data_IF_184074978672
#
_entry.id   IF_184074978672
#
_cell.length_a   1.000
_cell.length_b   1.000
_cell.length_c   1.000
_cell.angle_alpha   90.00
_cell.angle_beta   90.00
_cell.angle_gamma   90.00
#
_symmetry.space_group_name_H-M   'P 1'
#
loop_
_entity.id
_entity.type
_entity.pdbx_description
1 polymer ?
#
# COMPACT_ATOMS: atom_id res chain seq x y z
N UNK A 1 11.46 -41.07 23.09
CA UNK A 1 11.20 -40.35 23.32
C UNK A 1 9.46 -39.79 22.80
N UNK A 2 8.25 -39.66 23.51
CA UNK A 2 7.19 -40.22 22.42
C UNK A 2 7.12 -38.51 22.09
N UNK A 3 7.25 -38.62 20.53
CA UNK A 3 6.59 -36.97 20.13
C UNK A 3 5.02 -37.31 20.46
N UNK A 4 4.34 -36.08 20.78
CA UNK A 4 2.70 -36.10 21.16
C UNK A 4 2.83 -35.60 19.79
N UNK A 5 1.62 -36.85 19.21
CA UNK A 5 1.53 -36.43 17.82
C UNK A 5 0.28 -35.16 17.80
N UNK A 6 0.67 -33.99 16.88
CA UNK A 6 -0.40 -32.73 17.12
C UNK A 6 -1.51 -33.50 16.56
N UNK A 7 -2.49 -32.63 17.41
CA UNK A 7 -4.19 -32.54 17.32
C UNK A 7 -4.73 -32.73 15.66
N UNK A 8 -3.84 -31.88 15.44
CA UNK A 8 -4.33 -31.00 14.11
C UNK A 8 -3.47 -31.30 12.57
N UNK A 9 -4.09 -31.67 12.01
CA UNK A 9 -3.36 -32.09 10.49
C UNK A 9 -3.55 -30.88 9.51
N UNK A 10 -2.63 -30.22 9.52
CA UNK A 10 -2.32 -29.07 8.37
C UNK A 10 -2.31 -29.50 7.13
N UNK A 11 -2.98 -29.66 5.90
CA UNK A 11 -2.59 -29.92 4.55
C UNK A 11 -2.84 -29.13 3.35
N UNK A 12 -1.53 -28.31 2.54
CA UNK A 12 -2.16 -27.72 1.71
C UNK A 12 -3.11 -28.27 0.41
N UNK A 13 -3.65 -27.20 0.24
CA UNK A 13 -5.38 -27.46 -0.46
C UNK A 13 -4.37 -27.19 -2.10
N UNK A 14 -4.82 -27.81 -2.98
CA UNK A 14 -4.42 -28.15 -4.30
C UNK A 14 -5.02 -26.86 -5.20
N UNK A 15 -6.44 -26.74 -5.07
CA UNK A 15 -7.38 -25.66 -5.55
C UNK A 15 -8.79 -25.73 -4.82
N UNK A 16 -9.13 -24.66 -4.54
CA UNK A 16 -10.55 -23.96 -3.79
C UNK A 16 -11.16 -23.32 -5.25
N UNK A 17 -12.27 -23.90 -5.71
CA UNK A 17 -13.49 -23.17 -6.30
C UNK A 17 -13.82 -21.76 -5.68
N UNK A 18 -13.83 -20.94 -6.75
CA UNK A 18 -13.85 -19.78 -6.29
C UNK A 18 -14.99 -19.10 -5.68
N UNK A 19 -16.02 -19.37 -5.70
CA UNK A 19 -17.29 -19.33 -4.48
C UNK A 19 -17.02 -19.71 -3.27
N UNK A 20 -16.29 -21.00 -3.21
CA UNK A 20 -15.85 -21.54 -1.55
C UNK A 20 -14.77 -20.42 -0.99
N UNK A 21 -14.44 -19.78 -1.84
CA UNK A 21 -13.09 -18.91 -1.68
C UNK A 21 -13.89 -17.47 -1.26
N UNK A 22 -14.96 -17.48 -1.89
CA UNK A 22 -15.74 -15.53 -1.90
C UNK A 22 -16.51 -16.36 -0.21
N UNK A 23 -17.24 -16.99 -0.30
CA UNK A 23 -17.73 -17.60 1.45
C UNK A 23 -17.00 -17.37 2.31
N UNK A 24 -15.97 -18.23 1.86
CA UNK A 24 -14.81 -18.16 3.49
C UNK A 24 -14.25 -16.32 3.68
N UNK A 25 -14.21 -15.25 2.92
CA UNK A 25 -13.56 -14.62 2.73
C UNK A 25 -14.62 -13.63 3.69
N UNK A 26 -16.10 -13.77 2.71
CA UNK A 26 -17.16 -13.46 2.75
C UNK A 26 -17.80 -13.89 4.56
N UNK A 27 -17.59 -15.18 5.26
CA UNK A 27 -17.67 -15.29 6.58
C UNK A 27 -16.86 -15.11 7.73
N UNK A 28 -15.73 -14.81 7.07
CA UNK A 28 -14.59 -13.57 8.34
C UNK A 28 -14.67 -12.47 8.15
N UNK A 29 -15.34 -11.64 7.06
CA UNK A 29 -15.51 -10.22 6.84
C UNK A 29 -16.68 -10.39 7.75
N UNK A 30 -17.53 -11.02 8.18
CA UNK A 30 -18.90 -10.97 8.45
C UNK A 30 -18.85 -11.35 10.49
N UNK A 31 -17.80 -11.92 10.46
CA UNK A 31 -17.02 -12.38 12.03
C UNK A 31 -16.32 -11.46 12.72
N UNK A 32 -15.44 -10.57 11.33
CA UNK A 32 -14.53 -9.49 11.93
C UNK A 32 -15.56 -8.08 12.59
N UNK A 33 -16.74 -8.31 11.92
CA UNK A 33 -17.58 -7.04 11.89
C UNK A 33 -18.39 -7.16 13.40
N UNK A 34 -18.84 -8.65 13.31
CA UNK A 34 -19.39 -9.12 14.88
C UNK A 34 -18.70 -8.81 15.88
N UNK A 35 -17.18 -9.17 16.07
CA UNK A 35 -16.16 -8.72 16.75
C UNK A 35 -16.09 -7.47 17.09
N UNK A 36 -15.73 -6.43 15.85
CA UNK A 36 -15.96 -4.95 15.56
C UNK A 36 -17.25 -4.81 16.76
N UNK A 37 -18.59 -5.22 16.89
CA UNK A 37 -19.67 -4.68 17.19
C UNK A 37 -19.26 -5.24 18.55
N UNK A 38 -18.73 -6.09 19.18
CA UNK A 38 -18.96 -6.53 20.36
C UNK A 38 -18.12 -5.73 21.36
N UNK A 39 -16.58 -5.41 20.70
CA UNK A 39 -15.59 -4.29 20.81
C UNK A 39 -16.39 -2.75 21.22
N UNK A 40 -16.94 -2.09 20.32
CA UNK A 40 -17.17 -1.02 20.54
C UNK A 40 -18.80 -0.93 20.91
N UNK A 41 -19.89 -1.67 21.57
CA UNK A 41 -20.54 -1.84 22.39
C UNK A 41 -19.79 -1.73 23.95
N UNK A 42 -19.17 -2.80 23.98
CA UNK A 42 -18.57 -2.55 25.55
C UNK A 42 -17.76 -1.24 25.78
N UNK A 43 -17.01 -1.16 24.43
CA UNK A 43 -16.46 0.35 24.81
C UNK A 43 -16.99 1.84 24.79
N UNK A 44 -18.22 1.61 24.31
CA UNK A 44 -19.10 2.81 23.96
C UNK A 44 -20.31 3.11 24.35
N UNK A 45 -21.17 1.33 24.79
CA UNK A 45 -22.26 1.61 24.93
C UNK A 45 -22.91 1.45 24.08
N UNK A 46 -22.74 1.69 22.61
CA UNK A 46 -23.14 2.47 21.59
C UNK A 46 -23.82 1.03 20.47
N UNK A 47 -25.18 1.27 19.72
CA UNK A 47 -26.00 0.23 19.32
C UNK A 47 -25.04 -0.14 17.88
N UNK A 48 -24.60 -1.71 17.35
CA UNK A 48 -23.91 -2.01 16.61
C UNK A 48 -24.62 -1.83 15.28
N UNK A 49 -25.86 -1.68 15.13
CA UNK A 49 -26.38 -1.13 13.75
C UNK A 49 -25.67 0.02 13.35
N UNK A 50 -25.83 1.21 14.62
CA UNK A 50 -25.42 2.36 14.35
C UNK A 50 -24.20 2.83 14.16
N UNK A 51 -23.28 1.96 14.20
CA UNK A 51 -22.06 1.80 14.21
C UNK A 51 -21.60 1.37 12.36
N UNK A 52 -22.07 0.11 12.19
CA UNK A 52 -22.22 -0.34 10.64
C UNK A 52 -22.50 0.87 10.26
N UNK A 53 -23.70 1.54 10.21
CA UNK A 53 -24.01 2.28 9.32
C UNK A 53 -23.05 3.89 8.77
N UNK A 54 -22.64 4.01 10.69
CA UNK A 54 -21.62 5.19 10.42
C UNK A 54 -20.53 4.80 9.53
N UNK A 55 -19.95 3.26 9.69
CA UNK A 55 -19.04 2.89 8.96
C UNK A 55 -19.15 3.31 7.08
N UNK A 56 -20.12 2.89 6.75
CA UNK A 56 -20.48 3.48 5.11
C UNK A 56 -20.89 4.58 5.02
N UNK A 57 -21.12 5.26 6.08
CA UNK A 57 -21.51 7.13 6.29
C UNK A 57 -20.15 7.90 6.39
N UNK A 58 -19.26 7.02 6.70
CA UNK A 58 -17.74 7.49 6.47
C UNK A 58 -16.96 7.54 5.47
N UNK A 59 -17.02 6.59 4.76
CA UNK A 59 -16.98 6.38 3.09
C UNK A 59 -17.64 7.02 2.01
N UNK A 60 -19.22 6.93 2.35
CA UNK A 60 -19.58 7.06 0.90
C UNK A 60 -21.01 8.74 1.46
N UNK A 61 -21.25 8.40 2.36
CA UNK A 61 -22.36 9.52 3.29
C UNK A 61 -21.99 11.33 2.49
N UNK A 62 -21.40 11.46 2.25
CA UNK A 62 -21.42 12.22 1.09
C UNK A 62 -20.29 12.77 0.15
N UNK A 63 -20.58 13.47 -1.03
CA UNK A 63 -20.18 13.35 -2.12
C UNK A 63 -18.60 14.22 -2.16
N UNK A 64 -18.32 14.75 -0.88
CA UNK A 64 -16.55 15.07 -0.75
C UNK A 64 -16.33 13.46 0.42
N UNK A 65 -16.70 13.15 1.26
CA UNK A 65 -16.57 11.88 1.40
C UNK A 65 -16.26 11.01 0.33
N UNK A 66 -17.09 10.55 -0.87
CA UNK A 66 -16.50 9.77 -1.57
C UNK A 66 -15.49 9.99 -2.71
N UNK A 67 -15.25 11.30 -2.83
CA UNK A 67 -13.92 11.64 -3.55
C UNK A 67 -12.51 11.44 -2.72
N UNK A 68 -12.73 11.38 -1.58
CA UNK A 68 -11.88 11.19 -0.32
C UNK A 68 -11.31 9.58 -0.76
N UNK A 69 -12.15 9.04 -0.44
CA UNK A 69 -12.64 7.71 -0.33
C UNK A 69 -11.93 7.20 -1.73
N UNK A 70 -11.91 7.33 -2.90
CA UNK A 70 -11.94 6.92 -4.30
C UNK A 70 -10.48 7.49 -4.60
N UNK A 71 -10.04 8.66 -3.62
CA UNK A 71 -8.66 9.26 -3.98
C UNK A 71 -8.01 8.43 -3.10
N UNK A 72 -8.30 7.93 -1.95
CA UNK A 72 -7.52 7.10 -0.40
C UNK A 72 -7.35 5.67 -1.38
N UNK A 73 -8.35 5.36 -2.14
CA UNK A 73 -8.29 3.89 -2.98
C UNK A 73 -7.23 4.22 -4.13
N UNK A 74 -7.62 5.05 -4.93
CA UNK A 74 -6.04 4.96 -5.92
C UNK A 74 -4.67 5.19 -5.58
N UNK A 75 -4.26 5.94 -4.34
CA UNK A 75 -3.32 6.37 -3.89
C UNK A 75 -2.85 4.71 -3.15
N UNK A 76 -3.54 3.93 -2.17
CA UNK A 76 -2.83 2.69 -1.73
C UNK A 76 -3.24 1.48 -2.83
N UNK A 77 -4.47 1.79 -3.95
CA UNK A 77 -3.70 0.74 -5.20
C UNK A 77 -2.53 1.35 -5.90
N UNK A 78 -1.92 2.34 -6.04
CA UNK A 78 -0.72 3.14 -6.70
C UNK A 78 0.29 2.28 -5.80
N UNK A 79 0.18 2.13 -4.76
CA UNK A 79 1.56 1.97 -3.57
C UNK A 79 1.21 0.15 -3.57
N UNK A 80 0.31 -0.49 -4.13
CA UNK A 80 0.24 -1.64 -4.06
C UNK A 80 0.54 -2.32 -5.77
N UNK A 81 0.14 -1.87 -6.86
CA UNK A 81 0.98 -1.64 -8.06
C UNK A 81 1.96 -1.68 -8.16
N UNK A 82 2.72 -1.08 -6.95
CA UNK A 82 4.06 -0.93 -7.32
C UNK A 82 5.17 -1.94 -6.62
N UNK A 83 4.33 -2.48 -5.66
CA UNK A 83 5.02 -3.29 -4.89
C UNK A 83 4.87 -4.78 -5.39
N UNK A 84 4.04 -4.91 -5.86
CA UNK A 84 3.34 -6.55 -6.88
C UNK A 84 4.75 -6.95 -7.51
N UNK A 85 5.69 -6.75 -8.69
CA UNK A 85 6.20 -7.02 -9.17
C UNK A 85 7.47 -7.50 -8.55
N UNK A 86 7.81 -6.80 -7.35
CA UNK A 86 8.87 -7.45 -6.26
C UNK A 86 8.44 -8.58 -5.62
N UNK A 87 7.03 -8.31 -5.08
CA UNK A 87 6.64 -9.73 -4.27
C UNK A 87 6.40 -11.26 -5.18
N UNK A 88 5.92 -10.49 -6.29
CA UNK A 88 5.77 -11.94 -7.47
C UNK A 88 7.32 -12.73 -7.96
N UNK A 89 8.14 -11.54 -7.88
CA UNK A 89 9.27 -12.38 -7.71
C UNK A 89 10.10 -12.82 -6.62
N UNK A 90 9.16 -12.83 -5.16
CA UNK A 90 9.73 -13.22 -4.24
C UNK A 90 10.84 -12.56 -3.11
N UNK A 91 10.88 -11.10 -3.87
CA UNK A 91 11.92 -10.13 -3.21
C UNK A 91 10.58 -9.67 -2.44
N UNK A 92 10.74 -9.31 -0.51
CA UNK A 92 10.30 -8.67 0.13
C UNK A 92 10.55 -7.25 0.72
N UNK A 93 9.94 -6.50 -0.59
CA UNK A 93 10.23 -4.80 -0.73
C UNK A 93 8.86 -4.37 0.44
N UNK A 94 9.42 -4.29 1.84
CA UNK A 94 8.67 -3.71 2.63
C UNK A 94 9.06 -1.87 2.86
N UNK A 95 9.82 -1.57 1.86
CA UNK A 95 10.63 -0.25 1.66
C UNK A 95 9.51 0.92 1.01
N UNK A 96 8.38 0.13 0.30
CA UNK A 96 7.48 1.22 -0.22
C UNK A 96 7.01 2.61 0.51
N UNK A 97 7.23 2.57 1.80
CA UNK A 97 7.00 3.98 2.34
C UNK A 97 7.39 4.83 2.44
N UNK A 98 9.01 4.22 2.16
CA UNK A 98 9.73 5.34 2.23
C UNK A 98 10.46 5.57 1.09
N UNK A 99 10.34 4.84 -0.04
CA UNK A 99 10.21 5.08 -1.56
C UNK A 99 9.15 6.36 -1.60
N UNK A 100 8.09 5.94 -1.47
CA UNK A 100 6.69 6.70 -1.69
C UNK A 100 7.24 8.66 -0.65
N UNK A 101 7.69 8.65 -0.09
CA UNK A 101 8.07 9.76 1.07
C UNK A 101 9.48 10.13 0.64
N UNK A 102 10.27 9.28 0.08
CA UNK A 102 11.29 9.91 -1.37
C UNK A 102 10.59 10.86 -2.09
N UNK A 103 10.09 10.09 -3.06
CA UNK A 103 9.27 10.89 -3.94
C UNK A 103 8.34 12.04 -3.78
N UNK A 104 7.75 12.26 -2.74
CA UNK A 104 6.98 13.43 -1.93
C UNK A 104 8.23 14.36 -1.73
N UNK A 105 9.48 14.01 -0.84
CA UNK A 105 10.29 15.22 -0.72
C UNK A 105 10.77 15.84 -1.83
N UNK A 106 11.30 14.85 -3.04
CA UNK A 106 11.90 15.06 -4.08
C UNK A 106 10.85 16.42 -4.38
N UNK A 107 9.38 16.20 -4.91
CA UNK A 107 8.38 16.81 -5.02
C UNK A 107 8.32 18.21 -4.54
N UNK A 108 8.61 18.19 -3.31
CA UNK A 108 8.42 19.50 -2.14
C UNK A 108 9.80 19.94 -2.34
N UNK A 109 10.24 19.53 -2.68
CA UNK A 109 12.16 20.30 -3.15
C UNK A 109 12.19 21.07 -4.42
N UNK A 110 11.53 20.60 -5.05
CA UNK A 110 11.19 20.84 -6.32
C UNK A 110 10.10 22.13 -6.24
N UNK A 111 8.99 22.06 -5.91
CA UNK A 111 8.09 23.10 -5.23
C UNK A 111 8.51 23.97 -4.97
N UNK A 112 9.48 23.97 -3.91
CA UNK A 112 10.12 25.09 -3.12
C UNK A 112 11.14 26.13 -3.33
N UNK A 113 11.82 24.95 -4.80
CA UNK A 113 13.04 25.86 -5.04
C UNK A 113 12.82 25.89 -6.06
N UNK A 114 12.02 25.65 -6.92
CA UNK A 114 11.70 26.46 -7.99
C UNK A 114 10.20 26.54 -8.65
N UNK A 115 9.50 26.96 -7.77
CA UNK A 115 8.23 27.54 -7.60
C UNK A 115 8.28 29.20 -8.07
N UNK A 116 7.47 29.13 -9.15
CA UNK A 116 7.50 30.71 -9.32
C UNK A 116 8.85 31.32 -10.33
N UNK A 117 9.76 30.59 -10.13
CA UNK A 117 11.16 30.85 -11.12
C UNK A 117 10.62 30.59 -12.44
N UNK A 118 10.13 29.35 -12.72
CA UNK A 118 9.99 28.95 -13.81
C UNK A 118 8.40 28.69 -14.19
N UNK A 119 8.09 28.68 -15.68
CA UNK A 119 7.06 28.34 -16.14
C UNK A 119 6.02 26.85 -15.35
N UNK A 120 4.81 26.98 -15.03
CA UNK A 120 3.98 26.10 -14.34
C UNK A 120 4.45 24.52 -14.79
N UNK A 121 4.11 24.40 -16.87
CA UNK A 121 4.02 23.08 -17.34
C UNK A 121 5.24 22.70 -17.00
N UNK A 122 6.05 23.18 -17.07
CA UNK A 122 7.88 22.78 -16.80
C UNK A 122 8.36 22.35 -15.33
N UNK A 123 7.73 22.83 -14.63
CA UNK A 123 7.97 23.08 -13.12
C UNK A 123 7.34 21.61 -12.83
N UNK A 124 5.96 21.02 -13.50
CA UNK A 124 5.49 19.86 -13.42
C UNK A 124 6.08 18.67 -13.97
N UNK A 125 6.77 18.94 -15.12
CA UNK A 125 7.66 17.68 -15.94
C UNK A 125 8.57 17.57 -14.90
N UNK A 126 9.79 18.55 -14.71
CA UNK A 126 10.38 18.30 -13.58
C UNK A 126 10.21 17.46 -12.51
N UNK A 127 9.12 18.31 -11.66
CA UNK A 127 8.30 17.24 -11.05
C UNK A 127 8.24 15.87 -10.90
N UNK A 128 7.91 15.47 -11.95
CA UNK A 128 7.57 14.11 -12.95
C UNK A 128 8.72 13.33 -12.37
N UNK A 129 10.12 13.47 -13.16
CA UNK A 129 11.33 13.10 -13.47
C UNK A 129 11.99 13.09 -11.99
N UNK A 130 12.24 14.06 -11.35
CA UNK A 130 12.65 13.88 -10.10
C UNK A 130 12.09 13.30 -9.06
N UNK A 131 10.56 13.29 -8.42
CA UNK A 131 10.28 12.16 -7.67
C UNK A 131 10.51 11.09 -8.45
N UNK A 132 10.05 10.91 -9.73
CA UNK A 132 10.37 9.12 -10.64
C UNK A 132 11.77 8.54 -10.17
N UNK A 133 12.67 9.92 -10.51
CA UNK A 133 14.32 9.75 -10.14
C UNK A 133 14.71 9.05 -8.84
N UNK A 134 13.91 10.10 -8.21
CA UNK A 134 14.53 9.37 -6.48
C UNK A 134 13.50 8.34 -5.92
N UNK A 135 12.47 8.41 -6.65
CA UNK A 135 11.83 6.88 -5.77
C UNK A 135 12.38 5.72 -6.76
N UNK A 136 12.96 5.51 -7.73
CA UNK A 136 14.36 4.67 -8.59
C UNK A 136 15.18 4.37 -7.86
N UNK A 137 15.96 5.64 -7.48
CA UNK A 137 17.15 5.56 -7.00
C UNK A 137 17.38 5.03 -5.58
N UNK A 138 16.21 5.18 -4.65
CA UNK A 138 15.93 4.78 -3.27
C UNK A 138 15.56 2.90 -3.62
N UNK A 139 14.52 2.85 -4.18
CA UNK A 139 14.63 1.21 -5.23
C UNK A 139 15.68 0.64 -5.81
N UNK A 140 16.88 1.35 -5.95
CA UNK A 140 17.56 0.72 -6.81
C UNK A 140 18.53 -0.11 -5.49
N UNK A 141 18.71 1.01 -4.65
CA UNK A 141 20.11 0.60 -3.47
C UNK A 141 19.71 -1.02 -3.19
N UNK A 142 17.84 -1.23 -2.44
CA UNK A 142 18.08 -2.82 -1.77
C UNK A 142 18.39 -3.47 -3.23
N UNK A 143 17.91 -3.28 -4.50
CA UNK A 143 17.70 -3.86 -5.28
C UNK A 143 19.37 -4.55 -6.02
N UNK A 144 20.23 -3.74 -5.86
CA UNK A 144 21.58 -4.04 -6.30
C UNK A 144 22.37 -4.48 -5.13
N UNK A 145 21.99 -4.33 -3.39
CA UNK A 145 22.44 -5.28 -2.64
C UNK A 145 22.05 -6.07 -2.69
N UNK A 146 20.76 -7.13 -3.11
CA UNK A 146 20.22 -8.30 -2.70
C UNK A 146 20.92 -9.01 -3.35
N UNK A 147 20.90 -7.83 -5.40
CA UNK A 147 21.63 -9.08 -5.74
C UNK A 147 22.94 -9.20 -6.51
N UNK A 148 23.77 -8.61 -5.67
CA UNK A 148 25.47 -8.31 -5.87
C UNK A 148 26.11 -9.67 -4.56
N UNK A 149 25.06 -9.08 -3.25
CA UNK A 149 25.38 -9.70 -1.80
C UNK A 149 24.46 -10.46 -1.34
N UNK A 150 23.43 -10.57 -2.02
CA UNK A 150 22.57 -11.34 -1.64
C UNK A 150 22.31 -11.52 0.30
N UNK A 151 22.05 -10.08 0.43
CA UNK A 151 21.27 -9.45 1.52
C UNK A 151 19.97 -9.64 2.10
N UNK A 152 19.83 -9.55 3.32
CA UNK A 152 18.43 -9.57 3.91
C UNK A 152 17.85 -8.28 3.77
N UNK A 153 16.83 -8.83 2.23
CA UNK A 153 15.77 -7.23 1.46
C UNK A 153 14.83 -6.94 2.39
N UNK A 154 14.56 -7.38 3.21
CA UNK A 154 13.54 -7.01 4.40
C UNK A 154 13.78 -6.48 5.08
N UNK A 155 14.91 -6.58 5.64
CA UNK A 155 15.68 -5.80 7.07
C UNK A 155 16.26 -4.18 6.37
N UNK A 156 16.71 -4.47 5.11
CA UNK A 156 17.82 -3.25 4.03
C UNK A 156 16.27 -2.24 3.92
N UNK A 157 15.22 -2.87 3.52
CA UNK A 157 14.06 -1.93 2.76
C UNK A 157 13.42 -1.49 4.02
N UNK A 158 13.24 -2.15 5.19
CA UNK A 158 12.55 -1.46 6.53
C UNK A 158 13.75 -0.51 6.89
N UNK A 159 14.58 -0.45 7.05
CA UNK A 159 16.13 0.51 7.49
C UNK A 159 16.35 1.65 6.35
N UNK A 160 15.81 1.41 5.27
CA UNK A 160 15.42 2.69 4.23
C UNK A 160 14.19 3.10 4.94
N UNK A 161 13.20 2.71 4.80
CA UNK A 161 12.23 3.53 5.69
C UNK A 161 12.20 4.69 6.80
N UNK A 162 13.08 4.19 7.69
CA UNK A 162 13.77 5.13 8.86
C UNK A 162 14.75 6.00 8.34
N UNK A 163 15.69 5.60 7.17
CA UNK A 163 16.55 6.92 7.12
C UNK A 163 15.56 7.89 6.07
N UNK A 164 14.32 7.60 5.17
CA UNK A 164 13.61 8.18 4.18
C UNK A 164 12.70 9.34 5.57
N UNK A 165 12.29 8.41 6.45
CA UNK A 165 11.74 9.51 7.59
C UNK A 165 12.58 10.67 8.35
N UNK A 166 13.90 9.96 8.84
CA UNK A 166 14.66 11.31 9.51
C UNK A 166 15.58 12.46 8.20
N UNK A 167 15.23 12.01 6.88
CA UNK A 167 15.51 12.51 5.61
C UNK A 167 14.45 14.05 5.47
N UNK A 168 13.63 13.04 5.47
CA UNK A 168 12.48 13.98 5.34
C UNK A 168 11.84 14.85 6.50
N UNK A 169 12.03 14.76 7.24
CA UNK A 169 12.14 15.29 8.88
C UNK A 169 12.86 16.15 8.86
N UNK A 170 14.41 16.26 8.46
CA UNK A 170 15.23 17.47 8.31
C UNK A 170 15.15 18.05 7.82
N UNK A 171 14.58 17.63 6.16
CA UNK A 171 14.30 18.92 5.37
C UNK A 171 13.04 19.84 5.44
N UNK A 172 11.67 19.50 5.88
CA UNK A 172 10.66 19.71 6.76
C UNK A 172 11.60 20.86 7.78
N UNK A 173 12.30 20.65 8.84
CA UNK A 173 13.23 21.62 9.29
C UNK A 173 14.00 22.78 8.68
N UNK A 174 14.71 22.83 8.04
CA UNK A 174 15.21 23.34 7.37
C UNK A 174 13.84 24.48 5.92
N UNK A 175 12.90 23.63 5.92
CA UNK A 175 11.84 24.48 5.17
C UNK A 175 11.00 25.30 5.65
N UNK A 176 11.40 24.50 7.01
CA UNK A 176 10.02 25.41 8.13
C UNK A 176 9.75 26.87 7.75
N UNK A 177 7.87 27.07 7.82
CA UNK A 177 7.68 28.50 7.81
C UNK A 177 6.53 28.15 8.87
N UNK A 178 6.46 29.21 10.08
CA UNK A 178 7.40 30.30 10.70
C UNK A 178 8.43 29.20 11.04
N UNK A 179 9.77 29.98 11.14
CA UNK A 179 10.88 29.17 11.64
C UNK A 179 10.68 28.75 13.29
N UNK A 180 11.42 27.85 13.40
CA UNK A 180 10.72 26.93 15.02
C UNK A 180 9.18 26.11 15.25
N UNK A 181 8.63 26.23 13.50
CA UNK A 181 6.76 25.56 13.78
C UNK A 181 7.06 24.15 13.66
N UNK A 182 8.64 23.53 13.05
CA UNK A 182 8.04 22.35 12.88
C UNK A 182 7.38 21.71 11.43
N UNK A 183 6.90 22.63 10.90
CA UNK A 183 6.23 22.23 9.29
C UNK A 183 6.58 23.27 8.43
N UNK A 184 6.32 22.54 7.46
CA UNK A 184 6.46 23.47 5.83
C UNK A 184 5.02 24.31 5.61
N UNK A 185 3.66 24.14 6.17
CA UNK A 185 2.57 24.73 5.72
C UNK A 185 2.52 24.09 4.23
N UNK A 186 1.20 24.91 3.79
CA UNK A 186 1.07 24.79 2.27
C UNK A 186 1.73 25.20 1.43
N UNK A 187 2.68 24.49 0.76
CA UNK A 187 3.85 24.55 -0.31
C UNK A 187 3.06 25.55 -1.59
N UNK A 188 3.36 27.19 -1.59
CA UNK A 188 3.07 27.88 -2.74
C UNK A 188 1.55 28.61 -2.88
N UNK A 189 0.99 28.59 -1.38
CA UNK A 189 -0.20 28.66 -1.12
C UNK A 189 -0.71 29.76 -1.99
N UNK A 190 -0.18 31.08 -2.16
CA UNK A 190 -0.20 31.55 -2.74
C UNK A 190 -0.92 32.25 -4.30
N UNK A 191 0.30 31.14 -4.99
CA UNK A 191 0.95 31.06 -6.35
C UNK A 191 0.83 29.88 -7.13
N UNK A 192 0.10 28.87 -6.38
CA UNK A 192 -0.62 27.23 -7.11
C UNK A 192 0.82 27.07 -7.66
N UNK A 193 1.68 27.58 -7.81
CA UNK A 193 3.04 26.67 -8.50
C UNK A 193 3.85 25.45 -8.29
N UNK A 194 3.50 24.54 -8.95
CA UNK A 194 3.37 23.29 -8.83
C UNK A 194 2.19 22.06 -8.56
N UNK A 195 1.34 22.57 -8.15
CA UNK A 195 -0.01 22.03 -8.26
C UNK A 195 -0.19 21.32 -9.30
N UNK A 196 -1.07 20.05 -9.06
CA UNK A 196 -1.19 19.52 -10.72
C UNK A 196 -2.40 20.01 -11.09
N UNK A 197 -3.06 20.35 -11.80
CA UNK A 197 -4.29 21.02 -12.59
C UNK A 197 -5.58 19.99 -12.00
N UNK A 198 -6.20 20.88 -11.73
CA UNK A 198 -7.75 20.26 -11.27
C UNK A 198 -8.71 19.89 -12.50
N UNK A 199 -9.00 18.67 -12.63
CA UNK A 199 -9.72 18.64 -13.78
C UNK A 199 -11.12 18.50 -12.96
N UNK A 200 -12.09 19.07 -14.42
CA UNK A 200 -13.41 18.61 -13.94
C UNK A 200 -13.57 19.20 -12.35
N UNK A 201 -13.19 20.47 -11.99
CA UNK A 201 -13.56 20.73 -10.66
C UNK A 201 -12.98 19.95 -9.28
N UNK A 202 -12.45 18.96 -9.89
CA UNK A 202 -12.45 18.03 -8.76
C UNK A 202 -11.00 18.12 -8.69
N UNK A 203 -10.19 18.01 -7.44
CA UNK A 203 -8.56 17.95 -7.41
C UNK A 203 -8.27 16.83 -7.02
N UNK A 204 -8.89 15.68 -7.01
CA UNK A 204 -9.19 14.26 -6.56
C UNK A 204 -8.83 13.18 -7.86
N UNK A 205 -9.58 14.03 -8.99
CA UNK A 205 -9.80 13.42 -10.22
C UNK A 205 -8.82 12.94 -11.31
N UNK A 206 -7.45 13.76 -11.42
CA UNK A 206 -6.45 13.39 -11.74
C UNK A 206 -5.37 12.72 -11.65
N UNK A 207 -5.17 12.08 -9.56
CA UNK A 207 -4.77 11.43 -9.37
C UNK A 207 -5.51 9.93 -9.37
N UNK A 208 -6.62 9.85 -9.72
CA UNK A 208 -7.99 8.47 -9.75
C UNK A 208 -7.39 7.87 -11.20
N UNK A 209 -7.63 8.96 -12.21
CA UNK A 209 -7.43 8.63 -13.62
C UNK A 209 -5.54 8.31 -13.85
N UNK A 210 -5.09 8.71 -13.56
CA UNK A 210 -3.64 8.47 -13.53
C UNK A 210 -3.16 6.79 -13.02
N UNK A 211 -3.68 6.30 -11.82
CA UNK A 211 -3.25 4.72 -10.74
C UNK A 211 -4.49 4.39 -11.83
N UNK A 212 -5.62 4.60 -12.60
CA UNK A 212 -6.61 3.44 -13.24
C UNK A 212 -5.76 2.95 -14.34
N UNK A 213 -5.15 4.66 -15.50
CA UNK A 213 -4.24 4.22 -15.85
C UNK A 213 -3.58 3.23 -15.78
N UNK A 214 -2.27 3.55 -14.74
CA UNK A 214 -1.56 2.53 -14.15
C UNK A 214 -1.60 1.02 -13.77
N UNK A 215 -2.99 1.14 -13.33
CA UNK A 215 -3.51 0.15 -13.27
C UNK A 215 -3.34 -1.11 -14.36
N UNK A 216 -4.04 -0.34 -15.84
CA UNK A 216 -4.20 -1.10 -17.04
C UNK A 216 -2.77 -1.87 -17.53
N UNK A 217 -1.63 -0.57 -17.21
CA UNK A 217 -0.17 -0.66 -17.46
C UNK A 217 -0.02 -1.94 -17.03
N UNK A 218 0.33 -1.77 -15.68
CA UNK A 218 0.66 -3.36 -14.79
C UNK A 218 0.07 -4.17 -14.95
N UNK A 219 -1.38 -3.90 -15.43
CA UNK A 219 -2.25 -5.64 -15.68
C UNK A 219 -1.28 -6.07 -16.88
N UNK A 220 -1.42 -5.42 -17.82
CA UNK A 220 -0.27 -5.69 -19.39
C UNK A 220 1.07 -5.92 -19.08
N UNK A 221 1.72 -5.69 -17.95
CA UNK A 221 3.09 -5.48 -17.80
C UNK A 221 3.23 -6.76 -17.26
N UNK A 222 2.54 -7.00 -16.14
CA UNK A 222 2.73 -8.22 -15.10
C UNK A 222 2.24 -9.69 -15.95
N UNK A 223 1.52 -9.84 -17.08
CA UNK A 223 0.43 -11.11 -18.11
C UNK A 223 1.21 -11.13 -19.24
N UNK A 224 1.59 -10.05 -19.72
CA UNK A 224 1.62 -10.13 -21.18
C UNK A 224 3.34 -9.73 -21.43
N UNK A 225 3.75 -9.26 -20.91
CA UNK A 225 5.36 -8.75 -21.19
C UNK A 225 6.25 -9.83 -20.86
N UNK A 226 7.70 -10.06 -21.91
CA UNK A 226 8.53 -10.75 -21.45
C UNK A 226 9.29 -10.63 -19.81
N UNK A 227 9.09 -9.15 -19.69
CA UNK A 227 9.69 -8.82 -18.15
C UNK A 227 8.93 -9.55 -16.99
N UNK A 228 7.12 -9.37 -17.26
CA UNK A 228 6.23 -10.32 -15.97
C UNK A 228 7.13 -11.78 -16.20
N UNK A 229 6.86 -12.04 -17.11
CA UNK A 229 7.26 -13.77 -17.47
C UNK A 229 8.43 -13.85 -16.48
N UNK A 230 9.62 -13.12 -16.95
CA UNK A 230 11.23 -13.20 -16.08
C UNK A 230 10.68 -13.17 -14.84
N UNK A 231 10.14 -12.17 -13.83
CA UNK A 231 9.89 -11.89 -12.97
C UNK A 231 8.76 -13.14 -11.89
N UNK A 232 8.36 -14.10 -12.83
CA UNK A 232 7.25 -15.03 -12.33
C UNK A 232 8.07 -16.34 -12.42
N UNK A 233 9.32 -16.26 -13.56
CA UNK A 233 10.11 -17.27 -13.37
C UNK A 233 11.19 -17.62 -12.05
N UNK A 234 11.42 -16.43 -12.14
CA UNK A 234 12.65 -15.89 -10.99
C UNK A 234 11.84 -16.38 -9.51
N UNK A 235 10.74 -15.61 -9.58
CA UNK A 235 9.80 -16.34 -8.39
C UNK A 235 9.72 -17.73 -7.84
N UNK A 236 9.54 -18.06 -8.73
CA UNK A 236 9.16 -19.77 -8.48
C UNK A 236 10.45 -20.53 -8.02
N UNK A 237 11.85 -20.31 -8.86
CA UNK A 237 12.53 -20.36 -8.71
C UNK A 237 13.81 -19.61 -9.23
N UNK A 238 15.18 -19.13 -8.70
CA UNK A 238 16.37 -18.25 -8.91
C UNK A 238 16.99 -19.16 -9.93
N UNK A 239 16.76 -20.84 -9.39
CA UNK A 239 18.06 -21.82 -9.98
C UNK A 239 17.58 -22.12 -11.39
N UNK A 240 16.19 -22.39 -11.77
CA UNK A 240 15.45 -22.15 -12.73
C UNK A 240 15.31 -21.38 -13.78
N UNK A 241 15.23 -20.42 -13.62
CA UNK A 241 15.51 -18.97 -14.16
C UNK A 241 16.70 -18.78 -14.61
N UNK A 242 18.09 -19.22 -14.20
CA UNK A 242 19.47 -18.45 -14.30
C UNK A 242 19.46 -20.18 -15.45
N UNK A 243 18.87 -21.26 -15.17
CA UNK A 243 19.24 -22.44 -16.45
C UNK A 243 18.45 -22.25 -17.64
N UNK A 244 17.44 -21.04 -17.49
CA UNK A 244 16.93 -20.33 -18.91
C UNK A 244 17.59 -19.64 -19.25
N UNK A 245 18.72 -18.86 -18.71
CA UNK A 245 19.36 -18.44 -19.50
C UNK A 245 18.89 -16.85 -18.87
N UNK A 246 18.19 -16.58 -17.77
CA UNK A 246 17.23 -15.12 -17.20
C UNK A 246 18.54 -14.82 -16.65
N UNK A 247 18.59 -13.69 -16.60
CA UNK A 247 20.03 -13.03 -15.48
C UNK A 247 19.35 -12.16 -14.28
N UNK A 248 19.45 -13.21 -13.09
CA UNK A 248 18.12 -12.95 -12.31
C UNK A 248 18.79 -11.54 -11.37
N UNK A 249 19.94 -11.49 -11.45
CA UNK A 249 20.25 -9.97 -10.96
C UNK A 249 19.36 -8.89 -11.48
N UNK A 250 19.97 -9.18 -12.71
CA UNK A 250 18.82 -7.88 -13.79
C UNK A 250 17.74 -7.79 -13.30
N UNK A 251 16.58 -8.96 -13.14
CA UNK A 251 15.71 -8.49 -13.21
C UNK A 251 15.70 -8.37 -11.79
N UNK A 252 15.89 -8.95 -10.26
CA UNK A 252 15.83 -8.22 -9.57
C UNK A 252 16.28 -6.67 -9.19
N UNK A 253 16.96 -5.82 -10.06
CA UNK A 253 17.55 -4.60 -10.27
C UNK A 253 16.75 -3.75 -10.71
N UNK A 254 16.12 -3.98 -12.13
CA UNK A 254 14.81 -3.49 -13.01
C UNK A 254 13.89 -3.56 -12.18
N UNK A 255 13.61 -4.88 -11.26
CA UNK A 255 11.97 -4.59 -10.70
C UNK A 255 11.74 -3.78 -9.30
N UNK A 256 13.46 -3.64 -8.81
CA UNK A 256 13.00 -2.84 -8.12
C UNK A 256 13.33 -1.17 -8.06
N UNK A 257 13.94 -1.22 -9.07
CA UNK A 257 13.53 0.33 -9.88
C UNK A 257 12.37 0.42 -10.38
N UNK A 258 11.72 -0.46 -11.10
CA UNK A 258 10.06 -0.06 -11.59
C UNK A 258 9.21 0.10 -10.40
N UNK A 259 9.87 -0.58 -8.99
CA UNK A 259 8.81 -0.48 -7.55
C UNK A 259 8.93 1.13 -7.02
N UNK A 260 10.09 1.35 -7.11
CA UNK A 260 10.30 2.83 -6.83
C UNK A 260 10.34 3.53 -7.73
N UNK A 261 10.22 3.60 -8.80
CA UNK A 261 9.89 4.71 -10.00
C UNK A 261 8.59 5.02 -9.46
N UNK A 262 7.55 4.14 -9.93
CA UNK A 262 6.01 4.18 -9.39
C UNK A 262 5.70 5.13 -8.48
N UNK A 263 6.16 4.12 -7.05
CA UNK A 263 6.24 5.08 -5.52
C UNK A 263 6.28 6.41 -5.51
N UNK A 264 7.31 6.47 -6.29
CA UNK A 264 7.90 7.89 -6.57
C UNK A 264 6.88 9.12 -7.20
N UNK A 265 6.80 8.15 -8.37
CA UNK A 265 5.39 8.98 -8.82
C UNK A 265 3.79 9.18 -7.74
N UNK A 266 3.65 7.97 -7.36
CA UNK A 266 2.50 7.98 -5.92
C UNK A 266 3.21 9.33 -5.27
N UNK A 267 4.20 9.98 -4.48
CA UNK A 267 4.60 10.64 -3.68
C UNK A 267 4.04 11.92 -4.77
N UNK A 268 4.61 11.84 -6.14
CA UNK A 268 4.43 13.37 -6.60
C UNK A 268 2.40 13.50 -6.43
N UNK A 269 1.55 12.60 -6.69
CA UNK A 269 0.33 12.77 -6.40
C UNK A 269 -0.25 13.15 -5.14
N UNK A 270 0.68 12.87 -4.13
CA UNK A 270 0.48 12.69 -2.81
C UNK A 270 0.54 14.35 -2.78
N UNK A 271 2.14 14.88 -2.61
CA UNK A 271 2.61 16.15 -2.63
C UNK A 271 1.93 16.99 -3.51
N UNK A 272 2.24 17.14 -4.55
CA UNK A 272 1.53 18.40 -5.98
C UNK A 272 -0.04 18.16 -6.06
N UNK A 273 -0.54 17.07 -5.82
CA UNK A 273 -1.83 16.35 -6.34
C UNK A 273 -2.87 17.16 -5.21
N UNK A 274 -2.81 16.54 -4.24
CA UNK A 274 -3.76 16.88 -2.73
C UNK A 274 -3.53 17.56 -1.66
N UNK A 275 -1.98 17.27 -1.13
CA UNK A 275 -2.10 17.50 0.20
C UNK A 275 -1.08 18.72 0.10
N UNK A 276 -0.61 19.57 -0.80
CA UNK A 276 0.19 20.55 -1.49
C UNK A 276 1.58 20.72 0.31
N UNK A 277 2.11 19.92 0.62
CA UNK A 277 2.42 19.74 1.97
C UNK A 277 3.54 18.50 2.30
N UNK A 278 4.52 18.85 3.16
CA UNK A 278 5.68 17.66 3.19
C UNK A 278 5.16 17.12 4.91
N UNK A 279 4.75 16.49 5.42
CA UNK A 279 4.53 15.79 6.68
C UNK A 279 5.66 14.54 6.52
N UNK A 280 5.94 13.81 7.70
CA UNK A 280 7.00 12.30 7.91
C UNK A 280 5.82 11.76 7.82
N UNK A 281 4.42 11.86 8.48
CA UNK A 281 3.72 10.97 8.23
C UNK A 281 2.38 11.03 6.72
N UNK A 282 3.03 11.58 5.67
CA UNK A 282 2.06 11.69 4.38
C UNK A 282 1.82 10.70 4.09
N UNK A 283 2.30 9.35 4.09
CA UNK A 283 2.36 8.00 3.26
C UNK A 283 1.51 7.60 4.53
N UNK A 284 1.04 7.77 5.70
CA UNK A 284 0.42 7.35 6.71
C UNK A 284 0.21 5.57 7.06
N UNK A 285 1.50 4.91 6.68
CA UNK A 285 1.33 3.43 6.61
C UNK A 285 0.83 2.70 5.78
N UNK A 286 0.16 3.37 4.54
CA UNK A 286 -0.19 3.07 3.17
C UNK A 286 1.07 2.01 2.71
N UNK A 287 2.11 1.85 2.75
CA UNK A 287 3.43 1.22 1.99
C UNK A 287 3.24 -0.21 2.69
N UNK A 288 3.04 -0.59 3.82
CA UNK A 288 2.97 -1.45 4.55
C UNK A 288 1.68 -2.50 4.53
N UNK A 289 0.45 -1.42 4.12
CA UNK A 289 -0.94 -1.79 3.92
C UNK A 289 -1.11 -2.50 2.71
N UNK A 290 -0.50 -1.56 1.75
CA UNK A 290 -0.19 -2.27 0.22
C UNK A 290 0.47 -3.37 -0.20
N UNK A 291 1.49 -3.60 0.93
CA UNK A 291 1.81 -5.72 0.85
C UNK A 291 0.68 -6.33 1.02
N UNK A 292 0.02 -5.80 2.48
CA UNK A 292 -1.12 -6.93 2.89
C UNK A 292 -2.20 -6.97 1.22
N UNK A 293 -2.80 -5.44 0.59
CA UNK A 293 -3.66 -5.49 -0.44
C UNK A 293 -3.20 -6.51 -1.51
N UNK A 294 -1.73 -6.58 -2.02
CA UNK A 294 -0.63 -7.09 -2.59
C UNK A 294 -1.20 -8.77 -2.51
N UNK A 295 -1.12 -9.17 -1.36
CA UNK A 295 -1.47 -10.76 -1.23
C UNK A 295 -2.14 -10.97 -1.30
N UNK A 296 -3.34 -10.56 -0.94
CA UNK A 296 -4.67 -10.89 -0.84
C UNK A 296 -5.27 -10.41 -2.07
N UNK A 297 -4.74 -10.44 -3.22
CA UNK A 297 -5.55 -10.03 -4.35
C UNK A 297 -4.25 -11.20 -5.38
N UNK A 298 -3.29 -11.53 -4.63
CA UNK A 298 -2.59 -12.60 -5.24
C UNK A 298 -1.95 -12.72 -6.28
N UNK A 299 -1.65 -11.08 -6.42
CA UNK A 299 -0.89 -9.76 -7.28
C UNK A 299 -1.18 -9.99 -8.41
N UNK A 300 -2.46 -10.19 -7.95
CA UNK A 300 -3.22 -9.85 -10.00
C UNK A 300 -4.06 -8.14 -9.38
N UNK A 301 -3.62 -7.41 -10.72
CA UNK A 301 -3.88 -6.04 -10.80
C UNK A 301 -5.28 -5.37 -10.19
N UNK A 302 -6.33 -6.23 -10.95
CA UNK A 302 -7.89 -6.44 -11.39
C UNK A 302 -8.62 -6.47 -10.01
N UNK A 303 -7.79 -7.24 -9.24
CA UNK A 303 -8.14 -8.09 -7.77
C UNK A 303 -7.67 -6.74 -6.47
N UNK A 304 -6.83 -6.39 -7.01
CA UNK A 304 -6.11 -5.35 -6.17
C UNK A 304 -7.16 -4.52 -5.50
N UNK A 305 -8.22 -3.78 -6.96
CA UNK A 305 -9.14 -2.43 -7.29
C UNK A 305 -9.76 -3.15 -5.82
N UNK A 306 -10.86 -4.46 -5.48
CA UNK A 306 -11.31 -4.61 -4.58
C UNK A 306 -11.25 -4.83 -3.26
N UNK A 307 -9.60 -4.94 -3.52
CA UNK A 307 -8.97 -5.39 -1.67
C UNK A 307 -8.46 -4.04 -1.08
N UNK A 308 -7.58 -3.33 -2.07
CA UNK A 308 -7.87 -1.48 -1.84
C UNK A 308 -9.00 -0.81 -1.30
N UNK A 309 -10.50 -0.78 -2.04
CA UNK A 309 -11.78 -0.38 -1.85
C UNK A 309 -11.98 -1.24 -0.35
N UNK A 310 -11.89 -2.28 0.20
CA UNK A 310 -12.49 -2.60 0.99
C UNK A 310 -11.55 -2.37 2.19
N UNK A 311 -10.41 -2.11 1.80
CA UNK A 311 -9.17 -1.84 3.55
C UNK A 311 -9.97 0.03 3.49
N UNK A 312 -9.84 0.66 2.33
CA UNK A 312 -10.01 2.19 2.73
C UNK A 312 -11.58 1.97 3.15
N UNK A 313 -12.67 1.73 2.58
CA UNK A 313 -13.90 2.09 3.09
C UNK A 313 -14.00 1.51 4.96
N UNK A 314 -13.24 0.76 5.14
CA UNK A 314 -12.92 0.37 6.37
C UNK A 314 -12.10 1.07 7.33
N UNK A 315 -10.99 1.16 6.89
CA UNK A 315 -10.57 2.79 7.46
C UNK A 315 -10.84 3.68 7.77
N UNK A 316 -11.74 4.40 6.30
CA UNK A 316 -12.30 5.85 6.19
C UNK A 316 -13.91 5.43 7.42
N UNK A 317 -14.45 4.19 7.36
CA UNK A 317 -15.62 3.93 8.64
C UNK A 317 -14.94 4.24 9.71
N UNK A 318 -13.60 3.06 10.23
CA UNK A 318 -13.56 3.59 11.50
C UNK A 318 -12.65 4.85 12.11
N UNK A 319 -12.36 5.87 11.08
CA UNK A 319 -12.04 7.25 11.51
C UNK A 319 -13.62 7.88 11.60
N UNK A 320 -14.18 7.80 11.00
CA UNK A 320 -15.39 8.22 10.80
C UNK A 320 -16.18 8.00 12.59
N UNK A 321 -16.18 6.50 13.09
CA UNK A 321 -16.64 5.96 13.99
C UNK A 321 -15.76 6.93 15.53
N UNK A 322 -14.60 7.08 15.32
CA UNK A 322 -13.64 7.91 16.48
C UNK A 322 -14.40 9.11 16.51
N UNK A 323 -14.77 9.85 15.30
CA UNK A 323 -14.95 11.27 15.43
C UNK A 323 -16.32 11.20 16.02
N UNK A 324 -17.35 10.34 15.51
CA UNK A 324 -18.59 10.51 16.18
C UNK A 324 -19.20 9.83 17.22
N UNK A 325 -18.21 9.36 17.79
CA UNK A 325 -18.57 8.72 19.23
C UNK A 325 -17.20 9.14 20.01
N UNK A 326 -16.73 10.43 19.79
CA UNK A 326 -15.58 11.38 20.30
C UNK A 326 -14.57 10.10 21.05
N UNK A 327 -14.39 9.37 20.07
CA UNK A 327 -13.08 7.97 20.45
C UNK A 327 -11.65 7.99 20.23
N UNK A 328 -11.08 7.82 21.04
CA UNK A 328 -9.12 8.46 20.63
C UNK A 328 -9.48 8.04 19.24
N UNK A 329 -8.18 8.22 18.16
CA UNK A 329 -7.81 8.41 17.08
C UNK A 329 -7.31 6.34 17.04
N UNK A 330 -7.12 5.84 17.70
CA UNK A 330 -6.02 4.60 18.18
C UNK A 330 -8.03 3.65 18.26
N UNK A 331 -8.63 3.63 18.53
CA UNK A 331 -9.67 3.21 18.34
C UNK A 331 -10.15 2.86 17.01
N UNK A 332 -9.40 3.66 15.80
CA UNK A 332 -9.99 3.50 14.36
C UNK A 332 -8.97 2.26 14.09
N UNK A 333 -8.06 2.54 14.41
CA UNK A 333 -6.57 1.37 14.34
C UNK A 333 -7.09 0.10 14.95
N UNK A 334 -7.62 -0.15 16.03
CA UNK A 334 -7.59 -1.67 17.12
C UNK A 334 -8.98 -2.32 16.04
N UNK A 335 -9.79 -1.33 15.37
CA UNK A 335 -10.86 -1.52 14.79
C UNK A 335 -10.45 -1.93 13.09
N UNK A 336 -9.51 -1.53 12.68
CA UNK A 336 -8.93 -2.01 11.26
C UNK A 336 -8.11 -2.96 11.58
N UNK A 337 -7.36 -2.99 12.68
CA UNK A 337 -6.76 -4.43 12.85
C UNK A 337 -7.28 -5.33 13.05
N UNK A 338 -8.53 -6.04 13.69
CA UNK A 338 -9.29 -6.56 13.90
C UNK A 338 -9.46 -7.30 12.45
N UNK A 339 -10.00 -6.52 11.89
CA UNK A 339 -11.01 -6.51 10.66
C UNK A 339 -9.78 -7.09 9.43
N UNK A 340 -8.72 -7.19 9.32
CA UNK A 340 -7.11 -7.08 8.69
C UNK A 340 -6.83 -8.28 9.13
N UNK A 341 -6.62 -8.39 10.22
CA UNK A 341 -6.40 -9.90 10.84
C UNK A 341 -7.70 -11.43 10.91
N UNK A 342 -8.97 -10.89 10.76
CA UNK A 342 -9.75 -12.02 10.12
C UNK A 342 -9.73 -12.02 8.70
N UNK A 343 -9.13 -11.16 7.91
CA UNK A 343 -9.14 -11.23 6.41
C UNK A 343 -8.08 -12.12 6.11
N UNK A 344 -6.77 -11.97 6.92
CA UNK A 344 -5.29 -12.44 6.59
C UNK A 344 -5.62 -14.09 7.10
N UNK A 345 -6.16 -14.25 8.36
CA UNK A 345 -6.45 -15.49 8.66
C UNK A 345 -7.78 -15.77 7.83
N UNK A 346 -8.62 -15.24 7.24
CA UNK A 346 -9.16 -16.51 6.02
C UNK A 346 -8.46 -16.80 5.11
N UNK A 347 -7.19 -16.29 4.57
CA UNK A 347 -6.19 -16.46 3.61
C UNK A 347 -5.82 -18.03 3.99
N UNK A 348 -5.23 -18.18 5.05
CA UNK A 348 -5.00 -19.58 5.96
C UNK A 348 -6.02 -20.77 5.62
N UNK A 349 -7.30 -20.77 5.82
CA UNK A 349 -8.05 -21.29 6.16
C UNK A 349 -8.63 -21.52 4.13
N UNK A 350 -8.56 -20.51 2.98
CA UNK A 350 -8.55 -20.89 1.68
C UNK A 350 -7.28 -21.88 1.10
N UNK A 351 -6.20 -21.50 1.82
CA UNK A 351 -4.57 -22.03 1.00
C UNK A 351 -4.36 -23.40 1.98
N UNK A 352 -5.35 -23.48 3.32
CA UNK A 352 -4.87 -25.12 3.87
C UNK A 352 -6.29 -25.64 4.12
N UNK A 353 -6.31 -26.79 4.34
CA UNK A 353 -7.40 -27.36 4.78
C UNK A 353 -6.91 -28.47 6.69
N UNK A 354 -7.27 -27.89 7.26
CA UNK A 354 -7.33 -27.68 8.75
C UNK A 354 -8.06 -29.64 8.70
N UNK A 355 -7.55 -30.56 9.32
CA UNK A 355 -8.72 -31.50 10.13
C UNK A 355 -7.92 -32.34 11.05
N UNK A 356 -8.78 -32.73 12.01
CA UNK A 356 -8.96 -33.51 12.72
C UNK A 356 -7.80 -35.17 12.88
N UNK A 357 -7.27 -34.94 13.32
CA UNK A 357 -6.31 -36.05 13.26
C UNK A 357 -7.37 -37.26 14.10
N UNK A 358 -7.88 -38.43 13.34
CA UNK A 358 -8.37 -39.37 13.76
C UNK A 358 -7.56 -40.20 14.28
N UNK A 359 -7.72 -40.30 15.57
CA UNK A 359 -6.95 -41.42 16.37
C UNK A 359 -7.34 -42.67 15.35
N UNK A 360 -6.50 -43.54 14.88
CA UNK A 360 -6.67 -44.78 14.94
C UNK A 360 -6.61 -45.48 16.22
N UNK A 361 -8.07 -46.06 16.52
CA UNK A 361 -7.97 -47.06 17.02
C UNK A 361 -7.26 -48.04 16.84
N UNK A 362 -5.98 -48.56 17.59
CA UNK A 362 -5.65 -49.83 17.01
C UNK A 362 -6.24 -50.87 17.29
N UNK A 363 -7.05 -51.77 16.18
CA UNK A 363 -7.70 -52.95 16.18
C UNK A 363 -7.05 -54.21 16.71
#
# INVERSE_FOLDING_TARGET
MNKKQSLFHIAKRDTLPWYKAVLIRGGAIVLALIVCAIVTTLLTGENPIKVYSTILYGAFGTSRKSWVTFHNLAILLGISLAVTPAFKMRFWNIGAEGQVLIGCLATAACMICLGGKIPNALLIVIMIVASVAAGALWGFLPGIFKAKWNTNETLFTLMMNYIATQLAAFFIIVWEVPKGSGKIGIINQNTGAGWLPVLGGQRYLLPILLVAILTGVMYIYLNYSKHGYEIAVVGESQRTASYAGIKVERVIVRTMILSGAICGLIGLLLTAGTDHTLTTTIVGGRGFTAVMVSWMAKFNPIMMIFTSLLIVVLSRGASEISSVFSLNHSFADILTGIILFFIIGSEFFISYKVSLRKSKKEA
#
